data_IF_569857020008
#
_entry.id   IF_569857020008
#
_cell.length_a   1.000
_cell.length_b   1.000
_cell.length_c   1.000
_cell.angle_alpha   90.00
_cell.angle_beta   90.00
_cell.angle_gamma   90.00
#
_symmetry.space_group_name_H-M   'P 1'
#
loop_
_entity.id
_entity.type
_entity.pdbx_description
1 polymer ?
#
# COMPACT_ATOMS: atom_id res chain seq x y z
N UNK A 1 7.02 5.82 5.75
CA UNK A 1 7.64 5.16 7.08
C UNK A 1 8.86 5.02 6.79
N UNK A 2 9.32 6.00 7.42
CA UNK A 2 10.84 6.55 8.30
C UNK A 2 11.56 5.22 8.07
N UNK A 3 12.71 4.59 7.75
CA UNK A 3 13.99 3.63 7.86
C UNK A 3 14.38 3.84 9.54
N UNK A 4 14.53 5.10 9.67
CA UNK A 4 15.27 5.44 10.65
C UNK A 4 14.64 5.01 12.21
N UNK A 5 13.14 4.92 12.40
CA UNK A 5 12.22 4.62 12.75
C UNK A 5 11.90 3.57 13.39
N UNK A 6 12.30 2.22 12.35
CA UNK A 6 12.21 0.69 12.29
C UNK A 6 13.43 0.31 13.22
N UNK A 7 14.49 1.35 12.93
CA UNK A 7 16.28 1.31 13.40
C UNK A 7 15.95 1.27 14.90
N UNK A 8 15.38 2.36 15.57
CA UNK A 8 15.32 2.48 16.84
C UNK A 8 14.18 1.70 17.38
N UNK A 9 13.29 0.89 17.04
CA UNK A 9 12.15 -0.19 17.69
C UNK A 9 12.62 -1.27 17.68
N UNK A 10 13.72 -1.64 17.03
CA UNK A 10 15.01 -2.83 16.66
C UNK A 10 15.76 -2.77 18.05
N UNK A 11 16.20 -1.18 18.07
CA UNK A 11 17.54 -1.26 18.93
C UNK A 11 16.88 -0.86 20.51
N UNK A 12 15.72 -0.68 20.53
CA UNK A 12 14.75 -0.95 22.05
C UNK A 12 14.64 -2.29 22.45
N UNK A 13 14.12 -2.80 21.67
CA UNK A 13 14.45 -4.41 22.06
C UNK A 13 15.83 -5.38 21.75
N UNK A 14 16.80 -4.86 21.51
CA UNK A 14 17.65 -5.92 21.60
C UNK A 14 18.85 -5.06 23.09
N UNK A 15 17.92 -4.26 23.34
CA UNK A 15 18.64 -3.62 24.74
C UNK A 15 18.30 -4.21 26.04
N UNK A 16 17.53 -5.73 25.65
CA UNK A 16 16.42 -6.01 26.78
C UNK A 16 18.12 -7.10 26.96
N UNK A 17 18.54 -7.26 28.57
CA UNK A 17 19.27 -7.98 28.55
C UNK A 17 19.09 -9.52 28.25
N UNK A 18 19.72 -10.02 26.89
CA UNK A 18 19.30 -11.67 27.26
C UNK A 18 19.48 -12.13 28.47
N UNK A 19 18.81 -12.92 28.50
CA UNK A 19 19.49 -13.75 29.98
C UNK A 19 19.77 -15.00 29.20
N UNK A 20 20.78 -15.20 29.25
CA UNK A 20 21.71 -16.32 28.97
C UNK A 20 21.17 -17.42 29.60
N UNK A 21 20.22 -18.27 29.30
CA UNK A 21 19.55 -19.84 29.99
C UNK A 21 20.73 -20.96 29.33
N UNK A 22 22.07 -21.26 30.10
CA UNK A 22 23.15 -22.34 29.33
C UNK A 22 23.03 -22.56 31.40
N UNK A 23 22.38 -23.73 31.44
CA UNK A 23 22.80 -24.54 32.75
C UNK A 23 22.19 -24.02 34.31
N UNK A 24 21.45 -24.33 34.44
CA UNK A 24 21.14 -25.06 35.85
C UNK A 24 20.02 -25.13 36.22
N UNK A 25 19.20 -26.44 36.37
CA UNK A 25 17.80 -26.84 37.22
C UNK A 25 18.31 -26.74 38.36
N UNK A 26 18.47 -25.16 38.87
CA UNK A 26 18.10 -25.54 40.59
C UNK A 26 16.70 -24.23 40.86
N UNK A 27 15.89 -25.23 41.35
CA UNK A 27 14.53 -24.72 41.82
C UNK A 27 14.92 -23.64 42.97
N UNK A 28 15.60 -22.25 42.68
CA UNK A 28 15.08 -20.92 43.00
C UNK A 28 13.87 -20.42 43.42
N UNK A 29 13.25 -20.10 43.94
CA UNK A 29 11.97 -19.06 44.43
C UNK A 29 11.99 -18.13 43.42
N UNK A 30 11.54 -18.00 42.30
CA UNK A 30 10.95 -16.36 41.47
C UNK A 30 11.44 -15.40 42.57
N UNK A 31 12.38 -14.42 42.42
CA UNK A 31 12.81 -13.33 42.94
C UNK A 31 11.49 -12.35 42.39
N UNK A 32 11.23 -11.95 43.95
CA UNK A 32 9.72 -10.54 43.83
C UNK A 32 10.29 -9.61 42.95
N UNK A 33 9.14 -9.95 42.10
CA UNK A 33 9.06 -8.93 40.55
C UNK A 33 8.43 -7.17 41.69
N UNK A 34 10.18 -6.49 41.33
CA UNK A 34 9.98 -4.98 41.66
C UNK A 34 8.72 -4.35 40.67
N UNK A 35 7.41 -4.12 41.32
CA UNK A 35 7.00 -3.22 41.07
C UNK A 35 7.30 -1.72 40.69
N UNK A 36 7.04 -1.22 39.29
CA UNK A 36 8.12 0.20 39.20
C UNK A 36 6.64 0.95 38.53
N UNK A 37 6.92 1.87 40.05
CA UNK A 37 5.41 2.93 39.50
C UNK A 37 6.03 3.80 38.53
N UNK A 38 5.80 4.16 37.42
CA UNK A 38 6.03 5.26 36.33
C UNK A 38 5.44 6.15 36.36
N UNK A 39 5.56 7.53 36.61
CA UNK A 39 4.39 8.38 37.42
C UNK A 39 4.34 9.03 35.68
N UNK A 40 2.93 9.34 35.57
CA UNK A 40 2.26 9.98 34.60
C UNK A 40 3.17 11.12 33.44
N UNK A 41 3.67 12.04 34.39
CA UNK A 41 4.44 12.92 34.00
C UNK A 41 5.90 12.56 33.18
N UNK A 42 6.65 11.15 33.63
CA UNK A 42 7.71 10.77 32.60
C UNK A 42 6.77 10.61 31.02
N UNK A 43 5.78 9.78 31.42
CA UNK A 43 5.27 9.21 30.31
C UNK A 43 5.38 10.54 29.31
N UNK A 44 4.32 11.66 29.89
CA UNK A 44 4.19 13.06 28.62
C UNK A 44 5.17 13.48 27.94
N UNK A 45 6.17 13.76 28.95
CA UNK A 45 7.45 14.66 28.77
C UNK A 45 8.85 13.59 27.83
N UNK A 46 8.84 12.28 28.01
CA UNK A 46 10.00 11.52 27.29
C UNK A 46 9.14 10.72 26.04
N UNK A 47 7.86 10.38 26.30
CA UNK A 47 7.14 9.45 25.20
C UNK A 47 5.88 9.64 24.84
N UNK A 48 5.55 11.32 23.61
CA UNK A 48 4.48 11.75 23.45
C UNK A 48 3.83 11.10 22.63
N UNK A 49 4.46 9.83 21.68
CA UNK A 49 3.42 8.95 21.57
C UNK A 49 2.93 7.80 21.80
N UNK A 50 3.06 7.62 23.24
CA UNK A 50 2.86 6.75 24.51
C UNK A 50 1.05 7.40 24.81
N UNK A 51 0.57 8.05 24.46
CA UNK A 51 -0.53 9.10 25.19
C UNK A 51 -1.77 8.34 24.39
N UNK A 52 -1.36 7.33 23.32
CA UNK A 52 -2.70 6.48 22.83
C UNK A 52 -3.00 5.43 23.77
N UNK A 53 -4.29 5.27 24.15
CA UNK A 53 -4.87 4.38 25.12
C UNK A 53 -4.54 3.11 23.73
N UNK A 54 -4.66 2.34 24.45
CA UNK A 54 -4.19 0.75 23.50
C UNK A 54 -5.47 0.50 22.28
N UNK A 55 -6.23 0.94 22.97
CA UNK A 55 -7.87 1.27 21.83
C UNK A 55 -7.65 2.18 20.94
N UNK A 56 -6.89 3.43 20.86
CA UNK A 56 -7.17 4.17 20.18
C UNK A 56 -5.68 3.81 18.93
N UNK A 57 -4.44 3.01 19.50
CA UNK A 57 -3.97 3.01 18.83
C UNK A 57 -4.33 1.74 17.73
N UNK A 58 -5.15 0.62 18.24
CA UNK A 58 -5.33 -0.04 17.48
C UNK A 58 -6.40 0.84 16.13
N UNK A 59 -7.18 1.55 16.51
CA UNK A 59 -8.30 2.27 15.91
C UNK A 59 -7.34 2.78 14.60
N UNK A 60 -5.95 3.50 15.29
CA UNK A 60 -5.54 3.92 14.07
C UNK A 60 -4.66 2.66 12.69
N UNK A 61 -4.21 1.63 13.61
CA UNK A 61 -3.86 1.02 12.45
C UNK A 61 -4.77 0.37 11.74
N UNK A 62 -6.12 0.04 12.18
CA UNK A 62 -6.94 -0.34 11.29
C UNK A 62 -7.47 0.58 10.13
N UNK A 63 -7.39 1.95 10.39
CA UNK A 63 -7.38 3.00 9.88
C UNK A 63 -6.48 3.04 8.57
N UNK A 64 -5.35 2.93 9.08
CA UNK A 64 -3.80 3.16 7.65
C UNK A 64 -3.72 1.89 7.45
N UNK A 65 -4.06 0.65 7.59
CA UNK A 65 -4.72 -0.57 6.75
C UNK A 65 -5.42 -0.20 5.89
N UNK A 66 -6.97 -0.31 5.99
CA UNK A 66 -7.88 0.15 5.12
C UNK A 66 -7.34 1.27 3.99
N UNK A 67 -6.63 2.10 4.91
CA UNK A 67 -6.00 3.47 3.62
C UNK A 67 -5.09 2.72 2.75
N UNK A 68 -4.46 1.28 2.63
CA UNK A 68 -3.50 1.05 2.15
C UNK A 68 -3.75 -0.30 1.32
N UNK A 69 -4.59 -0.42 1.42
CA UNK A 69 -5.75 -2.12 0.62
C UNK A 69 -6.20 -1.02 -0.04
N UNK A 70 -6.76 0.60 0.14
CA UNK A 70 -7.22 1.51 -0.91
C UNK A 70 -6.19 1.44 -1.82
N UNK A 71 -5.27 2.33 -1.47
CA UNK A 71 -3.82 2.54 -2.02
C UNK A 71 -3.65 1.15 -3.33
N UNK A 72 -3.48 -0.18 -2.37
CA UNK A 72 -2.85 -0.90 -3.17
C UNK A 72 -4.33 -1.34 -4.43
N UNK A 73 -5.44 -1.12 -4.23
CA UNK A 73 -6.74 -1.23 -5.17
C UNK A 73 -6.39 -0.36 -6.52
N UNK A 74 -6.54 0.67 -5.96
CA UNK A 74 -6.28 1.92 -6.91
C UNK A 74 -5.07 1.77 -7.46
N UNK A 75 -4.32 0.98 -7.53
CA UNK A 75 -2.79 0.63 -7.93
C UNK A 75 -2.72 -0.45 -9.02
N UNK A 76 -3.57 -1.77 -8.52
CA UNK A 76 -3.86 -2.45 -9.51
C UNK A 76 -4.71 -1.90 -10.31
N UNK A 77 -5.46 -1.16 -10.30
CA UNK A 77 -6.73 -1.14 -11.84
C UNK A 77 -5.95 -0.34 -12.32
N UNK A 78 -4.98 0.96 -11.82
CA UNK A 78 -4.22 1.75 -12.71
C UNK A 78 -3.17 0.82 -14.07
N UNK A 79 -2.46 0.23 -13.60
CA UNK A 79 -1.61 -1.40 -14.25
C UNK A 79 -2.33 -2.05 -15.24
N UNK A 80 -3.65 -2.32 -14.61
CA UNK A 80 -4.71 -2.98 -15.90
C UNK A 80 -4.86 -2.22 -16.89
N UNK A 81 -5.22 -0.60 -16.46
CA UNK A 81 -5.84 0.50 -17.40
C UNK A 81 -5.19 0.19 -18.56
N UNK A 82 -3.77 1.07 -17.84
CA UNK A 82 -2.50 0.82 -18.75
C UNK A 82 -2.22 0.16 -19.96
N UNK A 83 -2.19 -1.06 -19.16
CA UNK A 83 -2.47 -2.50 -20.28
C UNK A 83 -3.44 -2.20 -21.05
N UNK A 84 -4.78 -2.27 -20.64
CA UNK A 84 -5.84 -1.77 -21.62
C UNK A 84 -5.88 -0.68 -22.53
N UNK A 85 -5.03 0.23 -22.16
CA UNK A 85 -4.53 1.43 -23.13
C UNK A 85 -3.55 1.15 -24.40
N UNK A 86 -3.09 0.28 -23.90
CA UNK A 86 -1.46 -0.21 -25.02
C UNK A 86 -2.31 -1.07 -26.40
N UNK A 87 -3.11 -2.09 -25.54
CA UNK A 87 -4.28 -2.71 -26.39
C UNK A 87 -4.70 -1.36 -27.07
N UNK A 88 -5.79 -1.07 -26.50
CA UNK A 88 -6.53 0.44 -27.58
C UNK A 88 -5.80 1.01 -28.47
N UNK A 89 -4.09 1.22 -28.27
CA UNK A 89 -3.23 2.06 -29.39
C UNK A 89 -2.89 0.64 -30.21
N UNK A 90 -2.77 -0.51 -30.08
CA UNK A 90 -2.22 -1.17 -31.21
C UNK A 90 -3.75 -1.53 -32.37
N UNK A 91 -4.70 -1.52 -31.63
CA UNK A 91 -6.11 -2.08 -32.30
C UNK A 91 -6.36 -0.75 -33.09
N UNK A 92 -6.10 0.50 -32.57
CA UNK A 92 -6.36 1.69 -33.32
C UNK A 92 -5.62 1.90 -34.08
N UNK A 93 -4.21 1.89 -34.30
CA UNK A 93 -3.21 1.84 -35.51
C UNK A 93 -3.53 0.94 -36.35
N UNK A 94 -3.71 -0.42 -35.81
CA UNK A 94 -4.04 -1.60 -37.20
C UNK A 94 -5.30 -1.17 -38.35
N UNK A 95 -6.15 -0.79 -37.04
CA UNK A 95 -7.27 -0.47 -38.06
C UNK A 95 -6.80 1.10 -38.82
N UNK A 96 -6.19 1.98 -38.74
CA UNK A 96 -5.92 3.20 -39.54
C UNK A 96 -4.94 2.42 -40.82
N UNK A 97 -3.98 1.31 -40.29
CA UNK A 97 -3.59 0.64 -41.37
C UNK A 97 -4.57 0.12 -42.10
N UNK A 98 -5.26 -0.64 -41.96
CA UNK A 98 -6.70 -1.42 -42.63
C UNK A 98 -7.04 -0.03 -43.89
N UNK A 99 -7.36 0.92 -43.00
CA UNK A 99 -8.33 1.73 -43.17
C UNK A 99 -7.79 2.73 -45.06
N UNK A 100 -6.25 2.80 -44.54
CA UNK A 100 -5.45 3.02 -45.94
C UNK A 100 -5.73 2.16 -46.40
N UNK A 101 -5.04 0.81 -46.36
CA UNK A 101 -5.09 -0.37 -47.71
C UNK A 101 -6.30 -0.29 -48.23
N UNK A 102 -7.38 0.42 -47.92
CA UNK A 102 -8.87 0.58 -48.53
C UNK A 102 -10.18 -0.64 -48.07
N UNK A 103 -9.25 -1.43 -46.84
CA UNK A 103 -9.70 -2.92 -46.13
C UNK A 103 -10.86 -3.12 -45.09
N UNK A 104 -12.05 -1.69 -45.71
CA UNK A 104 -13.10 -1.10 -45.00
C UNK A 104 -13.52 -2.12 -43.48
N UNK A 105 -13.98 -2.99 -44.10
CA UNK A 105 -14.20 -4.44 -43.30
C UNK A 105 -13.49 -4.84 -41.79
N UNK A 106 -11.88 -4.94 -41.89
CA UNK A 106 -11.19 -5.07 -41.52
C UNK A 106 -10.77 -4.04 -40.33
N UNK A 107 -10.68 -2.59 -40.71
CA UNK A 107 -10.96 -1.73 -40.30
C UNK A 107 -11.44 -1.27 -39.28
N UNK A 108 -13.03 -1.61 -39.76
CA UNK A 108 -14.38 -1.11 -38.53
C UNK A 108 -14.31 -2.12 -37.84
N UNK A 109 -13.60 -3.19 -38.32
CA UNK A 109 -13.49 -4.73 -37.13
C UNK A 109 -12.43 -4.10 -35.80
N UNK A 110 -11.10 -3.77 -35.88
CA UNK A 110 -10.18 -2.91 -35.32
C UNK A 110 -10.76 -1.99 -34.25
N UNK A 111 -11.58 -0.90 -35.18
CA UNK A 111 -11.59 0.44 -34.01
C UNK A 111 -12.60 -0.33 -33.63
N UNK A 112 -13.71 -0.72 -33.76
CA UNK A 112 -14.87 -1.08 -32.60
C UNK A 112 -14.17 -2.13 -31.84
N UNK A 113 -13.25 -3.09 -31.72
CA UNK A 113 -12.30 -3.41 -30.63
C UNK A 113 -11.40 -2.72 -29.92
N UNK A 114 -11.56 -1.55 -30.23
CA UNK A 114 -10.69 -0.46 -29.66
C UNK A 114 -11.85 0.25 -28.76
N UNK A 115 -12.76 0.87 -29.64
CA UNK A 115 -13.34 1.38 -28.79
C UNK A 115 -14.30 0.77 -27.53
N UNK A 116 -14.50 -0.84 -27.57
CA UNK A 116 -14.97 -1.77 -27.08
C UNK A 116 -14.52 -1.92 -25.43
N UNK A 117 -12.47 -1.97 -25.74
CA UNK A 117 -11.82 -1.89 -24.57
C UNK A 117 -11.61 -0.49 -23.82
N UNK A 118 -11.99 0.43 -24.72
CA UNK A 118 -11.88 2.02 -23.91
C UNK A 118 -13.37 2.57 -23.07
N UNK A 119 -13.99 1.24 -23.45
CA UNK A 119 -15.43 1.73 -22.45
C UNK A 119 -15.66 0.74 -21.33
N UNK A 120 -14.96 0.02 -21.19
CA UNK A 120 -14.74 -0.81 -19.94
C UNK A 120 -14.51 0.30 -18.49
N UNK A 121 -15.65 -0.10 -17.64
CA UNK A 121 -15.75 0.66 -16.45
C UNK A 121 -14.60 1.25 -15.71
N UNK A 122 -13.61 0.51 -15.15
CA UNK A 122 -12.25 0.51 -14.91
C UNK A 122 -11.93 1.91 -15.68
N UNK A 123 -12.11 2.40 -16.77
CA UNK A 123 -11.15 3.34 -17.49
C UNK A 123 -11.71 4.52 -17.22
N UNK A 124 -13.22 4.22 -17.02
CA UNK A 124 -13.41 6.06 -16.97
C UNK A 124 -13.03 7.28 -16.01
N UNK A 125 -12.32 6.99 -15.02
CA UNK A 125 -12.02 7.83 -14.48
C UNK A 125 -10.31 8.08 -15.11
N UNK A 126 -9.74 6.83 -15.43
CA UNK A 126 -8.45 6.69 -16.23
C UNK A 126 -8.45 7.98 -17.55
N UNK A 127 -10.10 7.62 -17.98
CA UNK A 127 -9.49 8.27 -19.51
C UNK A 127 -9.92 9.95 -19.14
N UNK A 128 -10.56 10.13 -17.41
CA UNK A 128 -11.06 11.72 -17.54
C UNK A 128 -9.65 12.48 -16.96
N UNK A 129 -8.61 11.38 -16.31
CA UNK A 129 -7.40 11.91 -15.92
C UNK A 129 -6.75 12.12 -16.70
N UNK A 130 -6.36 11.24 -18.03
CA UNK A 130 -5.77 11.59 -19.29
C UNK A 130 -6.20 12.80 -20.51
N UNK A 131 -7.12 13.11 -20.08
CA UNK A 131 -7.85 14.20 -21.19
C UNK A 131 -7.23 15.81 -20.27
N UNK A 132 -6.91 15.85 -19.04
CA UNK A 132 -6.71 16.43 -18.27
C UNK A 132 -6.09 17.17 -18.78
N UNK A 133 -4.61 16.69 -19.25
CA UNK A 133 -3.51 17.36 -19.35
C UNK A 133 -3.04 17.65 -20.65
N UNK A 134 -3.60 18.39 -21.54
CA UNK A 134 -2.74 19.50 -22.94
C UNK A 134 -1.84 20.13 -22.19
N UNK A 135 -0.33 19.47 -21.69
CA UNK A 135 0.84 20.12 -21.84
C UNK A 135 1.38 21.05 -23.27
#
# INVERSE_FOLDING_TARGET
>A
MNIQKILLLLLLLASVPRVSVAGDLSAGKPAPLKKIEISEKIIEKELPFYRFSLKELIEEVDKNIKKAELGIKGKKVRVRNQGREKLIREHFAKGLSLYKEGKLDEARKELLTALEISQHPDMEDYIKESVKWPK
#
